data_IF_117516155113
#
_entry.id   IF_117516155113
#
_cell.length_a   1.000
_cell.length_b   1.000
_cell.length_c   1.000
_cell.angle_alpha   90.00
_cell.angle_beta   90.00
_cell.angle_gamma   90.00
#
_symmetry.space_group_name_H-M   'P 1'
#
loop_
_entity.id
_entity.type
_entity.pdbx_description
1 polymer ?
#
# COMPACT_ATOMS: atom_id res chain seq x y z
N UNK A 1 -44.84 -14.10 -0.65
CA UNK A 1 -43.33 -13.26 0.37
C UNK A 1 -41.82 -13.26 -1.31
N UNK A 2 -42.05 -13.26 -2.11
CA UNK A 2 -40.65 -13.29 -3.33
C UNK A 2 -39.47 -12.22 -3.00
N UNK A 3 -38.56 -12.34 -2.56
CA UNK A 3 -37.44 -11.66 -2.70
C UNK A 3 -36.90 -11.41 -4.07
N UNK A 4 -36.61 -9.99 -4.32
CA UNK A 4 -35.83 -9.58 -5.88
C UNK A 4 -34.25 -10.15 -5.44
N UNK A 5 -33.89 -10.89 -6.67
CA UNK A 5 -32.57 -10.27 -6.58
C UNK A 5 -32.07 -9.62 -7.29
N UNK A 6 -30.76 -8.64 -7.07
CA UNK A 6 -30.52 -7.30 -7.54
C UNK A 6 -30.13 -7.83 -8.83
N UNK A 7 -30.03 -7.08 -9.67
CA UNK A 7 -29.44 -6.98 -10.64
C UNK A 7 -28.44 -7.13 -11.12
N UNK A 8 -27.56 -7.20 -10.96
CA UNK A 8 -25.88 -7.18 -11.81
C UNK A 8 -26.09 -6.54 -12.98
N UNK A 9 -26.04 -5.33 -13.60
CA UNK A 9 -26.05 -4.64 -14.37
C UNK A 9 -24.65 -3.62 -14.13
N UNK A 10 -23.75 -3.66 -15.02
CA UNK A 10 -22.77 -2.79 -15.01
C UNK A 10 -23.08 -1.38 -16.04
N UNK A 11 -22.69 -0.56 -15.57
CA UNK A 11 -23.21 0.80 -16.31
C UNK A 11 -22.53 0.76 -17.99
N UNK A 12 -23.18 0.28 -18.62
CA UNK A 12 -22.86 0.98 -20.23
C UNK A 12 -22.59 2.12 -20.47
N UNK A 13 -21.23 2.35 -21.03
CA UNK A 13 -21.10 3.98 -21.19
C UNK A 13 -21.72 4.07 -22.49
N UNK A 14 -22.81 5.36 -21.54
CA UNK A 14 -23.83 6.21 -22.36
C UNK A 14 -23.39 7.04 -23.70
N UNK A 15 -22.09 7.81 -23.17
CA UNK A 15 -21.90 8.68 -24.76
C UNK A 15 -21.05 8.57 -25.21
N UNK A 16 -20.75 8.80 -27.06
CA UNK A 16 -20.52 8.47 -28.25
C UNK A 16 -18.89 9.35 -27.84
N UNK A 17 -18.81 10.36 -27.25
CA UNK A 17 -17.41 10.80 -26.68
C UNK A 17 -16.67 10.12 -25.96
N UNK A 18 -17.03 9.09 -25.13
CA UNK A 18 -16.40 8.43 -24.30
C UNK A 18 -15.92 6.91 -25.00
N UNK A 19 -16.54 6.63 -26.03
CA UNK A 19 -16.15 5.32 -27.06
C UNK A 19 -15.62 5.81 -28.07
N UNK A 20 -15.22 7.29 -28.56
CA UNK A 20 -14.33 7.46 -29.81
C UNK A 20 -13.04 7.47 -28.81
N UNK A 21 -13.46 8.06 -27.42
CA UNK A 21 -12.04 8.21 -26.85
C UNK A 21 -11.70 6.81 -26.39
N UNK A 22 -11.49 6.31 -25.76
CA UNK A 22 -11.21 4.69 -25.75
C UNK A 22 -10.90 3.62 -27.09
N UNK A 23 -11.36 4.48 -28.29
CA UNK A 23 -11.04 3.50 -29.60
C UNK A 23 -9.77 4.50 -30.05
N UNK A 24 -9.34 5.53 -29.58
CA UNK A 24 -8.43 6.16 -30.42
C UNK A 24 -6.99 6.16 -29.23
N UNK A 25 -6.72 5.39 -28.01
CA UNK A 25 -5.58 4.96 -27.27
C UNK A 25 -5.78 3.16 -27.10
N UNK A 26 -6.87 2.71 -27.42
CA UNK A 26 -6.33 1.68 -26.93
C UNK A 26 -7.05 0.33 -28.37
N UNK A 27 -6.54 -1.12 -28.75
CA UNK A 27 -7.39 -1.79 -29.77
C UNK A 27 -8.25 -2.36 -28.95
N UNK A 28 -9.16 -3.21 -29.66
CA UNK A 28 -10.60 -3.24 -29.55
C UNK A 28 -10.25 -4.54 -28.79
N UNK A 29 -9.58 -4.66 -27.61
CA UNK A 29 -10.15 -5.52 -26.61
C UNK A 29 -10.99 -5.55 -25.55
N UNK A 30 -12.46 -6.01 -25.88
CA UNK A 30 -13.27 -6.11 -25.43
C UNK A 30 -13.21 -6.66 -23.72
N UNK A 31 -12.23 -7.08 -23.26
CA UNK A 31 -11.60 -7.44 -21.93
C UNK A 31 -11.20 -5.70 -20.83
N UNK A 32 -11.17 -4.69 -21.62
CA UNK A 32 -10.33 -3.91 -20.85
C UNK A 32 -11.55 -2.93 -20.13
N UNK A 33 -12.85 -2.74 -20.49
CA UNK A 33 -13.90 -2.12 -20.37
C UNK A 33 -14.36 -2.66 -19.15
N UNK A 34 -14.17 -4.22 -19.43
CA UNK A 34 -15.09 -5.05 -18.17
C UNK A 34 -13.81 -4.88 -16.84
N UNK A 35 -12.39 -4.47 -17.16
CA UNK A 35 -11.45 -4.55 -16.47
C UNK A 35 -11.30 -3.12 -15.86
N UNK A 36 -11.74 -2.33 -16.51
CA UNK A 36 -11.83 -0.88 -15.76
C UNK A 36 -12.93 -0.73 -14.78
N UNK A 37 -14.03 -1.39 -15.01
CA UNK A 37 -14.89 -1.53 -14.00
C UNK A 37 -14.83 -2.57 -12.77
N UNK A 38 -13.85 -3.23 -13.13
CA UNK A 38 -13.34 -4.02 -12.21
C UNK A 38 -12.25 -4.14 -10.92
N UNK A 39 -11.77 -2.44 -11.99
CA UNK A 39 -10.71 -1.75 -10.78
C UNK A 39 -11.55 -0.65 -9.77
N UNK A 40 -12.98 -0.85 -9.51
CA UNK A 40 -13.38 0.54 -8.82
C UNK A 40 -13.15 -0.01 -7.46
N UNK A 41 -13.27 -1.35 -7.30
CA UNK A 41 -12.72 -1.77 -5.44
C UNK A 41 -11.05 -2.03 -5.14
N UNK A 42 -10.34 -1.70 -6.03
CA UNK A 42 -9.29 -1.43 -6.13
C UNK A 42 -9.11 -0.15 -5.97
N UNK A 43 -9.55 1.08 -6.46
CA UNK A 43 -9.40 2.26 -6.65
C UNK A 43 -10.36 3.02 -4.94
N UNK A 44 -11.21 1.95 -5.09
CA UNK A 44 -11.58 2.90 -3.39
C UNK A 44 -10.43 2.19 -2.38
N UNK A 45 -10.06 0.92 -2.51
CA UNK A 45 -9.22 0.58 -1.03
C UNK A 45 -8.05 1.38 -1.19
N UNK A 46 -7.22 1.90 -2.43
CA UNK A 46 -6.27 2.86 -2.87
C UNK A 46 -6.59 4.10 -2.00
N UNK A 47 -7.75 4.83 -2.70
CA UNK A 47 -8.65 5.93 -1.37
C UNK A 47 -8.35 5.91 -0.40
N UNK A 48 -9.15 4.89 0.26
CA UNK A 48 -9.04 4.43 1.70
C UNK A 48 -7.54 4.22 2.35
N UNK A 49 -6.74 3.65 1.78
CA UNK A 49 -5.33 3.54 2.15
C UNK A 49 -4.80 4.75 2.28
N UNK A 50 -4.65 5.64 0.99
CA UNK A 50 -4.20 7.19 1.08
C UNK A 50 -4.23 7.35 2.14
N UNK A 51 -5.99 7.68 2.48
CA UNK A 51 -6.43 9.22 3.47
C UNK A 51 -5.65 8.47 4.97
N UNK A 52 -5.48 6.77 4.94
CA UNK A 52 -5.50 6.53 6.14
C UNK A 52 -4.00 6.50 6.43
N UNK A 53 -2.88 6.53 5.40
CA UNK A 53 -1.45 6.98 5.64
C UNK A 53 -1.52 8.90 5.40
N UNK A 54 -2.14 9.54 5.45
CA UNK A 54 -2.31 10.80 5.55
C UNK A 54 -2.73 11.27 6.84
N UNK A 55 -3.73 10.33 7.41
CA UNK A 55 -4.21 10.41 8.73
C UNK A 55 -2.95 9.91 9.84
N UNK A 56 -2.62 9.01 9.81
CA UNK A 56 -1.76 8.61 10.45
C UNK A 56 -0.21 9.24 10.26
N UNK A 57 0.24 9.77 9.59
CA UNK A 57 1.34 10.51 8.88
C UNK A 57 1.45 12.03 9.64
N UNK A 58 0.00 12.52 9.79
CA UNK A 58 -0.33 13.95 10.55
C UNK A 58 -0.34 13.50 12.24
N UNK A 59 -0.52 12.41 12.48
CA UNK A 59 -0.67 11.78 14.21
C UNK A 59 0.73 11.92 14.18
N UNK A 60 1.34 11.61 13.76
CA UNK A 60 3.09 10.63 13.53
C UNK A 60 3.52 12.50 13.74
N UNK A 61 3.12 13.40 13.45
CA UNK A 61 3.99 14.50 12.90
C UNK A 61 3.18 15.82 14.20
N UNK A 62 2.34 15.58 15.24
CA UNK A 62 1.52 16.14 15.58
C UNK A 62 2.29 15.47 17.09
N UNK A 63 2.50 13.97 17.06
CA UNK A 63 3.38 13.80 18.50
C UNK A 63 4.64 13.73 18.70
N UNK A 64 5.77 14.42 17.41
CA UNK A 64 6.78 15.52 17.35
C UNK A 64 6.88 16.88 17.55
N UNK A 65 5.63 17.18 17.73
CA UNK A 65 5.27 18.69 18.31
C UNK A 65 5.09 19.66 16.66
N UNK A 66 4.94 19.24 15.86
CA UNK A 66 5.06 19.62 14.37
C UNK A 66 3.57 20.52 14.38
N UNK A 67 3.72 21.64 14.00
CA UNK A 67 2.40 22.61 13.71
C UNK A 67 2.23 22.45 12.08
N UNK A 68 0.93 21.67 11.37
CA UNK A 68 0.41 22.16 10.51
C UNK A 68 0.13 20.78 9.37
N UNK A 69 -0.36 20.98 8.17
CA UNK A 69 -0.93 19.77 7.21
C UNK A 69 0.37 19.00 7.16
N UNK A 70 1.51 18.07 7.71
CA UNK A 70 2.41 17.69 7.01
C UNK A 70 1.59 16.30 6.39
N UNK A 71 2.22 15.68 5.52
CA UNK A 71 2.17 14.45 4.63
C UNK A 71 1.16 14.59 4.05
N UNK A 72 -0.12 15.46 3.93
CA UNK A 72 -1.18 15.55 3.04
C UNK A 72 -0.78 15.94 1.71
N UNK A 73 0.34 16.68 1.26
CA UNK A 73 0.53 16.71 0.00
C UNK A 73 1.37 15.67 -0.47
N UNK A 74 1.97 14.97 0.51
CA UNK A 74 2.87 14.01 0.40
C UNK A 74 2.58 13.01 -1.16
N UNK A 75 3.18 12.77 -2.26
CA UNK A 75 3.48 11.40 -2.68
C UNK A 75 2.84 10.34 -2.32
N UNK A 76 1.67 9.07 -2.49
CA UNK A 76 1.44 8.02 -2.27
C UNK A 76 1.50 7.01 -3.47
N UNK A 77 1.88 6.01 -3.20
CA UNK A 77 2.02 4.46 -3.75
C UNK A 77 1.46 3.76 -3.52
N UNK A 78 0.99 2.77 -4.42
CA UNK A 78 0.24 1.59 -4.15
C UNK A 78 0.87 0.47 -4.60
N UNK A 79 1.16 -0.38 -3.96
CA UNK A 79 1.55 -1.98 -4.85
C UNK A 79 0.63 -3.23 -4.63
N UNK A 80 0.50 -4.03 -5.47
CA UNK A 80 0.37 -5.65 -4.92
C UNK A 80 1.57 -6.81 -5.22
N UNK A 81 1.52 -6.80 -4.16
CA UNK A 81 2.68 -7.98 -4.69
C UNK A 81 2.42 -9.52 -4.58
N UNK A 82 2.45 -10.40 -5.69
CA UNK A 82 2.15 -12.05 -5.66
C UNK A 82 3.20 -12.35 -5.87
N UNK A 83 3.06 -13.81 -4.73
CA UNK A 83 4.34 -14.40 -4.48
C UNK A 83 3.63 -15.98 -4.90
N UNK A 84 3.84 -16.72 -6.16
CA UNK A 84 3.72 -18.02 -6.44
C UNK A 84 4.44 -19.11 -5.87
N UNK A 85 4.37 -19.58 -4.82
CA UNK A 85 5.14 -20.29 -3.69
C UNK A 85 4.39 -21.44 -4.39
N UNK A 86 5.44 -22.71 -4.81
CA UNK A 86 5.78 -23.50 -5.54
C UNK A 86 6.33 -24.76 -4.14
N UNK A 87 6.14 -26.28 -3.76
CA UNK A 87 6.59 -26.89 -3.05
C UNK A 87 7.90 -26.95 -2.98
N UNK A 88 8.84 -26.90 -4.61
CA UNK A 88 10.14 -26.62 -4.14
C UNK A 88 10.65 -25.29 -4.01
N UNK A 89 9.43 -24.19 -3.78
CA UNK A 89 9.90 -22.96 -2.66
C UNK A 89 9.86 -22.95 -1.14
N UNK A 90 9.16 -23.67 -0.63
CA UNK A 90 9.29 -24.03 0.98
C UNK A 90 10.56 -23.78 1.20
N UNK A 91 10.55 -23.05 2.59
CA UNK A 91 11.99 -22.59 3.00
C UNK A 91 12.13 -21.55 2.52
N UNK A 92 12.39 -20.86 1.08
CA UNK A 92 13.01 -19.70 0.35
C UNK A 92 12.18 -19.03 0.74
N UNK A 93 13.70 -17.66 0.54
CA UNK A 93 12.71 -16.48 1.02
C UNK A 93 12.45 -15.67 -0.23
N UNK A 94 11.21 -15.38 0.03
CA UNK A 94 10.41 -14.76 -1.78
C UNK A 94 10.42 -13.40 -1.37
N UNK A 95 11.08 -12.46 -0.24
CA UNK A 95 11.83 -11.55 -0.30
C UNK A 95 12.82 -11.08 0.75
N UNK A 96 13.83 -10.47 0.14
CA UNK A 96 15.15 -10.44 1.55
C UNK A 96 14.96 -9.75 2.16
N UNK A 97 16.04 -9.58 3.15
CA UNK A 97 15.95 -9.05 4.95
C UNK A 97 16.04 -7.64 3.84
N UNK A 98 15.17 -6.39 4.06
CA UNK A 98 15.35 -5.45 4.13
C UNK A 98 14.43 -4.38 5.06
N UNK A 99 14.76 -2.96 5.01
CA UNK A 99 13.69 -1.88 5.28
C UNK A 99 12.99 -1.20 4.64
N UNK A 100 12.07 -0.65 4.84
CA UNK A 100 11.37 -0.06 3.78
C UNK A 100 12.01 1.76 4.17
N UNK A 101 12.31 2.12 2.87
CA UNK A 101 12.86 2.99 2.05
C UNK A 101 11.73 4.25 2.42
N UNK A 102 10.77 4.09 2.34
CA UNK A 102 10.21 5.47 2.59
C UNK A 102 9.58 6.01 3.79
N UNK A 103 8.51 6.80 4.25
CA UNK A 103 8.16 7.23 5.59
C UNK A 103 7.15 6.22 6.15
N UNK A 104 6.39 5.60 5.46
CA UNK A 104 5.38 4.93 6.26
C UNK A 104 4.52 4.31 5.48
N UNK A 105 4.91 3.14 5.92
CA UNK A 105 3.94 1.72 4.82
C UNK A 105 2.59 1.41 6.02
N UNK A 106 1.72 1.48 4.77
CA UNK A 106 0.63 0.44 5.64
C UNK A 106 0.48 -0.77 4.64
N UNK A 107 0.07 -1.74 5.00
CA UNK A 107 0.09 -3.17 4.10
C UNK A 107 -1.08 -3.73 4.88
N UNK A 108 -1.45 -4.39 3.81
CA UNK A 108 -2.68 -5.82 3.97
C UNK A 108 -2.30 -6.92 3.65
N UNK A 109 -1.95 -7.64 4.52
CA UNK A 109 -1.47 -8.63 4.45
C UNK A 109 -2.46 -10.05 3.90
N UNK A 110 -2.14 -11.29 3.20
CA UNK A 110 -3.08 -12.29 3.42
C UNK A 110 -2.86 -12.93 4.60
N UNK A 111 -4.46 -12.92 4.71
CA UNK A 111 -5.18 -13.55 6.20
C UNK A 111 -5.09 -15.23 6.61
N UNK A 112 -4.49 -15.70 5.36
CA UNK A 112 -4.43 -16.81 5.81
C UNK A 112 -3.31 -17.47 5.42
N UNK A 113 -2.00 -16.85 4.59
CA UNK A 113 -0.87 -17.52 4.16
C UNK A 113 0.08 -16.55 5.38
N UNK A 114 0.77 -17.25 5.84
CA UNK A 114 2.09 -16.27 6.79
C UNK A 114 2.87 -16.30 5.95
N UNK A 115 4.09 -15.77 6.27
CA UNK A 115 5.71 -15.64 6.09
C UNK A 115 6.07 -14.01 5.82
N UNK A 116 5.92 -13.64 6.44
CA UNK A 116 6.07 -12.30 6.84
C UNK A 116 6.74 -12.71 8.08
N UNK A 117 8.62 -11.79 8.46
CA UNK A 117 8.81 -12.28 9.41
C UNK A 117 9.65 -10.68 10.16
N UNK A 118 10.20 -10.24 11.03
CA UNK A 118 10.55 -9.58 11.41
C UNK A 118 11.50 -9.52 12.57
N UNK A 119 13.36 -9.01 12.38
CA UNK A 119 14.07 -8.62 12.84
C UNK A 119 14.06 -8.30 14.26
N UNK A 120 13.87 -8.70 15.39
CA UNK A 120 14.35 -8.84 16.74
C UNK A 120 15.42 -9.01 17.32
N UNK A 121 16.76 -7.86 17.34
CA UNK A 121 17.84 -8.61 17.41
C UNK A 121 18.62 -9.67 17.20
N UNK A 122 18.61 -9.22 15.79
CA UNK A 122 19.34 -10.82 15.12
C UNK A 122 17.99 -12.03 15.52
N UNK A 123 17.10 -12.17 15.90
CA UNK A 123 16.40 -13.42 15.44
C UNK A 123 15.15 -12.86 14.70
N UNK A 124 14.60 -13.95 13.25
CA UNK A 124 13.77 -13.34 12.73
C UNK A 124 12.31 -14.21 13.67
N UNK A 125 11.11 -13.23 13.93
CA UNK A 125 10.04 -13.37 14.12
C UNK A 125 8.77 -13.59 13.31
N UNK A 126 7.96 -14.72 13.75
CA UNK A 126 6.79 -14.85 12.14
C UNK A 126 6.00 -13.54 12.87
N UNK A 127 5.47 -13.14 11.66
CA UNK A 127 3.95 -12.24 11.88
C UNK A 127 3.05 -13.04 11.67
N UNK A 128 2.33 -13.18 12.26
CA UNK A 128 1.16 -14.27 12.30
C UNK A 128 -0.21 -13.39 11.66
N UNK A 129 -0.91 -14.15 10.26
CA UNK A 129 -1.49 -13.08 9.47
C UNK A 129 -2.88 -13.18 10.69
N UNK A 130 -3.39 -11.71 10.84
CA UNK A 130 -4.41 -11.44 11.69
C UNK A 130 -5.90 -11.30 10.63
N UNK A 131 -6.75 -11.39 10.29
CA UNK A 131 -8.11 -11.51 9.48
C UNK A 131 -8.49 -9.65 9.81
N UNK A 132 -8.51 -9.06 8.92
CA UNK A 132 -9.52 -7.64 8.94
C UNK A 132 -8.19 -6.86 9.61
N UNK A 133 -7.13 -6.96 9.98
CA UNK A 133 -5.74 -6.09 10.39
C UNK A 133 -5.31 -5.74 9.11
N UNK A 134 -4.58 -4.13 9.25
CA UNK A 134 -3.61 -3.91 8.77
C UNK A 134 -2.09 -3.46 9.40
N UNK A 135 -1.26 -3.65 8.90
CA UNK A 135 0.19 -3.90 9.52
C UNK A 135 0.76 -2.16 9.10
N UNK A 136 1.16 -1.55 10.11
CA UNK A 136 2.24 -0.40 10.07
C UNK A 136 3.46 -0.74 10.11
N UNK A 137 4.02 0.07 9.52
CA UNK A 137 5.71 0.00 9.48
C UNK A 137 6.36 1.77 9.02
N UNK A 138 7.23 1.86 9.46
CA UNK A 138 7.96 3.17 9.52
C UNK A 138 9.40 2.57 8.56
N UNK A 139 9.44 3.73 7.77
CA UNK A 139 10.90 3.58 6.94
C UNK A 139 11.77 4.47 6.90
N UNK A 140 13.18 4.32 6.82
CA UNK A 140 14.45 5.15 6.39
C UNK A 140 13.79 6.24 6.85
N UNK A 141 13.07 6.96 5.86
CA UNK A 141 12.90 8.27 5.29
C UNK A 141 12.23 8.90 7.09
N UNK A 142 11.48 7.90 7.45
CA UNK A 142 10.80 8.11 9.20
C UNK A 142 11.73 8.74 9.85
N UNK A 143 12.81 7.95 10.09
CA UNK A 143 13.89 7.55 10.77
C UNK A 143 14.63 9.33 10.59
N UNK A 144 15.12 9.36 9.56
CA UNK A 144 16.31 10.39 9.07
C UNK A 144 15.10 11.76 9.71
N UNK A 145 13.99 11.99 8.85
CA UNK A 145 13.47 12.76 9.15
C UNK A 145 12.90 13.17 10.49
N UNK A 146 12.27 12.50 11.61
CA UNK A 146 12.59 12.48 12.94
C UNK A 146 13.78 12.42 13.90
N UNK A 147 14.97 12.65 13.01
CA UNK A 147 16.43 12.79 13.28
C UNK A 147 16.57 11.66 14.47
N UNK A 148 16.21 10.63 13.99
CA UNK A 148 16.51 9.09 15.20
C UNK A 148 15.47 8.88 15.83
N UNK A 149 14.53 9.38 15.96
CA UNK A 149 13.62 9.20 17.42
C UNK A 149 12.35 8.09 16.68
N UNK A 150 12.07 7.99 15.31
CA UNK A 150 11.57 6.73 14.93
C UNK A 150 12.62 5.78 14.07
N UNK A 151 12.17 4.14 14.69
CA UNK A 151 12.88 3.41 14.43
C UNK A 151 12.58 2.48 12.98
N UNK A 152 13.47 1.47 11.96
CA UNK A 152 12.83 0.94 11.09
C UNK A 152 12.85 -0.23 11.93
N UNK A 153 12.47 -1.27 11.03
CA UNK A 153 12.10 -2.38 11.23
C UNK A 153 13.13 -3.76 10.03
N UNK A 154 13.66 -3.84 10.39
CA UNK A 154 14.49 -5.18 9.34
C UNK A 154 13.59 -5.95 9.12
N UNK A 155 12.83 -6.61 7.56
CA UNK A 155 11.52 -7.81 7.48
C UNK A 155 12.06 -8.53 6.51
N UNK A 156 11.69 -9.72 6.30
CA UNK A 156 11.99 -10.53 4.89
C UNK A 156 10.51 -11.21 4.57
N UNK A 157 10.53 -12.01 3.56
CA UNK A 157 9.31 -12.76 3.47
C UNK A 157 9.47 -13.84 3.02
N UNK A 158 9.31 -15.34 4.05
CA UNK A 158 9.87 -16.89 3.73
C UNK A 158 8.50 -16.92 3.25
N UNK A 159 8.30 -18.31 2.07
CA UNK A 159 7.76 -18.90 2.12
C UNK A 159 7.56 -20.17 2.83
N UNK A 160 6.70 -20.35 3.46
CA UNK A 160 6.17 -21.44 4.52
C UNK A 160 5.47 -22.37 3.94
N UNK A 161 4.88 -22.53 3.05
CA UNK A 161 3.80 -23.60 2.24
C UNK A 161 3.27 -23.11 0.52
N UNK A 162 3.65 -24.33 0.07
CA UNK A 162 3.29 -23.98 -1.17
C UNK A 162 1.73 -23.75 -1.74
N UNK A 163 1.73 -22.37 -1.83
CA UNK A 163 0.49 -21.55 -1.91
C UNK A 163 0.69 -19.96 -2.47
N UNK A 164 -0.38 -19.43 -3.38
CA UNK A 164 -0.31 -18.37 -3.91
C UNK A 164 -0.71 -17.41 -2.44
N UNK A 165 0.42 -16.42 -2.09
CA UNK A 165 0.30 -15.27 -1.29
C UNK A 165 0.12 -13.89 -2.29
N UNK A 166 -1.01 -13.08 -1.50
CA UNK A 166 -1.07 -11.66 -2.41
C UNK A 166 -1.35 -10.98 -1.17
N UNK A 167 -0.22 -9.76 -0.81
CA UNK A 167 -0.64 -8.31 0.08
C UNK A 167 -0.61 -7.39 -1.04
N UNK A 168 -1.34 -6.43 -0.95
CA UNK A 168 -1.15 -5.17 -1.32
C UNK A 168 -0.65 -4.10 0.00
N UNK A 169 0.60 -3.04 -0.40
CA UNK A 169 0.73 -1.92 0.35
C UNK A 169 0.39 -0.52 -0.46
N UNK A 170 -0.15 0.37 0.76
CA UNK A 170 0.56 2.17 0.45
C UNK A 170 1.16 2.22 1.10
N UNK A 171 2.54 2.82 0.31
CA UNK A 171 3.87 3.57 1.34
C UNK A 171 3.53 4.97 0.49
N UNK A 172 4.53 5.95 1.45
CA UNK A 172 4.81 7.51 1.53
C UNK A 172 6.36 7.44 1.14
N UNK A 173 6.71 7.67 -0.02
CA UNK A 173 8.29 7.44 -0.02
C UNK A 173 8.89 8.54 0.52
N UNK A 174 8.86 10.06 0.45
CA UNK A 174 8.97 10.84 1.28
C UNK A 174 8.20 12.41 -0.16
N UNK A 175 7.71 13.66 0.88
CA UNK A 175 7.72 14.44 0.16
C UNK A 175 8.46 15.45 -0.17
N UNK A 176 8.73 15.72 -1.44
CA UNK A 176 9.70 17.16 -1.12
C UNK A 176 8.93 18.42 -0.95
N UNK A 177 9.26 18.54 -0.26
CA UNK A 177 8.79 20.05 0.42
C UNK A 177 8.98 21.13 -0.53
N UNK A 178 7.86 21.50 -1.39
CA UNK A 178 7.57 23.06 -1.92
C UNK A 178 7.63 23.72 -0.97
N UNK A 179 7.64 23.76 0.30
CA UNK A 179 7.63 24.75 1.62
C UNK A 179 8.66 24.84 2.76
N UNK A 180 10.02 24.10 2.38
CA UNK A 180 10.95 24.27 2.56
C UNK A 180 11.81 25.25 2.32
N UNK A 181 11.84 25.96 0.94
CA UNK A 181 12.19 27.18 0.27
C UNK A 181 11.61 28.37 0.28
N UNK A 182 11.10 28.60 1.91
CA UNK A 182 11.15 30.17 1.42
C UNK A 182 11.36 30.39 3.48
N UNK A 183 12.39 30.78 4.20
CA UNK A 183 12.18 30.84 5.66
C UNK A 183 13.37 31.17 6.03
N UNK A 184 14.34 31.68 5.23
CA UNK A 184 15.45 32.12 6.07
C UNK A 184 15.11 33.01 7.12
N UNK A 185 14.90 32.56 7.83
CA UNK A 185 14.72 33.48 9.81
C UNK A 185 15.68 32.76 10.33
N UNK A 186 17.15 33.41 10.72
CA UNK A 186 17.82 33.24 11.64
C UNK A 186 17.24 33.29 13.58
N UNK A 187 17.80 32.59 14.11
CA UNK A 187 18.67 32.58 15.36
C UNK A 187 19.48 31.57 15.22
#
# INVERSE_FOLDING_TARGET
MSSPAAATGLPVLKTPFMKLWVSMIWPPLKLFMTSVLSYRPLLRKETQLRNMLMDIGGEIAESMRLNGDYCKEWPCQFRINKYNFTPESVGTTGVQIHTDSGFLTILQDNENVGGLEVDKSGEFLPVDPLPGSLLVNLGDMANVWSNGRLHTVRHRVQCKEATIRVSMDGYIPLGTDSGAAAGTGGF
#
